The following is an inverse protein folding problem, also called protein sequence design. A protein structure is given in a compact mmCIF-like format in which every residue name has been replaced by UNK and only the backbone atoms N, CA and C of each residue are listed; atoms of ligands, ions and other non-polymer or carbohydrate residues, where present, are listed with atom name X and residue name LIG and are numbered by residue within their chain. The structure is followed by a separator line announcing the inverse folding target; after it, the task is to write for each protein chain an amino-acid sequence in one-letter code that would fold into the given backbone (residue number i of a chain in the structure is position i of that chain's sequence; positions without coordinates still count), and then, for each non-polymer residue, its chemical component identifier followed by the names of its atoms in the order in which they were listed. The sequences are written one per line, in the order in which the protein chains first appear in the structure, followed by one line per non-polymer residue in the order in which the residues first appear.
data_IF_690903695860
#
_entry.id   IF_690903695860
#
_cell.length_a   1.000
_cell.length_b   1.000
_cell.length_c   1.000
_cell.angle_alpha   90.00
_cell.angle_beta   90.00
_cell.angle_gamma   90.00
#
_symmetry.space_group_name_H-M   'P 1'
#
loop_
_entity.id
_entity.type
_entity.pdbx_description
1 polymer ?
#
# COMPACT_ATOMS: atom_id res chain seq x y z
N UNK A 1 15.84 -62.71 45.87
CA UNK A 1 16.76 -62.79 45.36
C UNK A 1 16.98 -61.38 45.01
N UNK A 2 17.79 -60.81 44.93
CA UNK A 2 19.02 -60.59 46.06
C UNK A 2 18.74 -58.85 46.65
N UNK A 3 18.75 -58.94 47.56
CA UNK A 3 19.88 -57.89 48.39
C UNK A 3 20.10 -56.88 47.90
N UNK A 4 19.30 -55.43 48.47
CA UNK A 4 20.08 -54.53 50.32
C UNK A 4 21.27 -54.53 50.03
N UNK A 5 21.95 -52.89 49.97
CA UNK A 5 21.58 -52.09 50.83
C UNK A 5 22.28 -50.90 51.02
N UNK A 6 21.85 -49.80 52.06
CA UNK A 6 22.95 -48.70 51.30
C UNK A 6 22.39 -47.35 51.87
N UNK A 7 21.87 -47.19 53.70
CA UNK A 7 21.42 -45.83 53.72
C UNK A 7 22.57 -44.72 53.40
N UNK A 8 22.41 -43.39 53.29
CA UNK A 8 22.76 -42.08 53.99
C UNK A 8 22.17 -40.86 53.28
N UNK A 9 21.38 -40.43 54.33
CA UNK A 9 20.98 -38.94 54.36
C UNK A 9 21.66 -37.90 53.37
N UNK A 10 20.98 -36.99 52.91
CA UNK A 10 21.20 -36.00 52.55
C UNK A 10 19.70 -34.71 52.81
N UNK A 11 20.22 -33.99 53.41
CA UNK A 11 19.32 -32.64 54.02
C UNK A 11 18.44 -31.77 52.64
N UNK A 12 17.59 -31.18 52.56
CA UNK A 12 16.51 -29.95 52.81
C UNK A 12 17.46 -28.76 51.76
N UNK A 13 16.64 -28.55 50.54
CA UNK A 13 16.12 -27.53 49.65
C UNK A 13 14.80 -28.03 49.16
N UNK A 14 13.57 -26.97 49.57
CA UNK A 14 13.52 -25.15 49.70
C UNK A 14 13.11 -24.82 48.42
N UNK A 15 11.64 -25.05 47.96
CA UNK A 15 10.28 -23.70 48.21
C UNK A 15 10.61 -22.90 47.83
N UNK A 16 11.03 -22.25 46.56
CA UNK A 16 10.82 -20.67 46.41
C UNK A 16 10.24 -21.15 44.56
N UNK A 17 9.01 -20.00 44.52
CA UNK A 17 8.95 -20.60 42.73
C UNK A 17 7.22 -19.46 42.75
N UNK A 18 7.07 -19.03 44.02
CA UNK A 18 5.97 -18.09 43.97
C UNK A 18 5.55 -16.99 44.66
N UNK A 19 6.27 -16.06 44.38
CA UNK A 19 6.40 -15.10 44.95
C UNK A 19 6.47 -13.68 44.20
N UNK A 20 7.00 -14.05 42.97
CA UNK A 20 7.49 -12.36 42.12
C UNK A 20 6.26 -11.64 41.48
N UNK A 21 4.94 -12.02 41.74
CA UNK A 21 4.03 -10.99 40.69
C UNK A 21 3.12 -10.47 41.87
N UNK A 22 3.70 -9.85 43.09
CA UNK A 22 2.78 -9.28 43.87
C UNK A 22 3.47 -7.77 43.80
N UNK A 23 5.17 -7.62 43.67
CA UNK A 23 5.88 -6.89 44.07
C UNK A 23 5.12 -5.34 43.14
N UNK A 24 5.01 -5.69 41.28
CA UNK A 24 4.74 -4.67 40.73
C UNK A 24 3.42 -4.01 41.15
N UNK A 25 2.53 -4.33 41.37
CA UNK A 25 1.32 -3.37 41.30
C UNK A 25 1.99 -2.75 43.15
N UNK A 26 2.57 -2.87 43.52
CA UNK A 26 2.62 -1.95 45.11
C UNK A 26 3.82 -0.95 44.64
N UNK A 27 4.59 -1.11 43.57
CA UNK A 27 5.88 0.18 43.53
C UNK A 27 4.85 1.12 42.54
N UNK A 28 3.94 0.99 41.54
CA UNK A 28 3.28 2.07 41.08
C UNK A 28 2.63 3.09 42.45
N UNK A 29 2.19 2.15 43.22
CA UNK A 29 1.34 3.13 44.43
C UNK A 29 2.23 4.28 45.44
N UNK A 30 3.72 3.06 45.53
CA UNK A 30 4.94 4.10 46.23
C UNK A 30 4.80 5.11 45.45
N UNK A 31 5.26 4.89 44.20
CA UNK A 31 6.12 5.96 43.22
C UNK A 31 4.84 7.46 43.15
N UNK A 32 3.49 6.97 43.29
CA UNK A 32 2.52 8.20 43.42
C UNK A 32 2.14 8.86 44.61
N UNK A 33 2.64 8.26 45.74
CA UNK A 33 3.26 8.91 46.94
C UNK A 33 4.52 10.03 47.08
N UNK A 34 5.27 9.75 46.02
CA UNK A 34 6.69 10.66 45.76
C UNK A 34 6.36 11.75 45.15
N UNK A 35 5.58 11.70 44.55
CA UNK A 35 5.69 13.15 43.57
C UNK A 35 5.08 14.19 43.96
N UNK A 36 5.33 15.81 44.19
CA UNK A 36 4.56 16.65 44.65
C UNK A 36 3.22 16.31 43.81
N UNK A 37 2.24 17.69 44.28
CA UNK A 37 1.28 17.25 43.38
C UNK A 37 1.32 18.17 42.32
N UNK A 38 2.37 18.78 42.05
CA UNK A 38 2.70 19.54 40.33
C UNK A 38 3.40 18.54 39.75
N UNK A 39 4.63 17.52 40.16
CA UNK A 39 4.76 16.46 39.07
C UNK A 39 3.75 15.44 39.06
N UNK A 40 2.88 14.75 39.97
CA UNK A 40 1.69 14.09 39.35
C UNK A 40 0.86 14.57 38.31
N UNK A 41 0.34 16.15 38.53
CA UNK A 41 -0.36 17.18 37.49
C UNK A 41 0.40 16.97 36.27
N UNK A 42 1.88 17.00 36.25
CA UNK A 42 2.61 16.79 35.08
C UNK A 42 2.48 15.30 34.27
N UNK A 43 2.80 14.36 34.99
CA UNK A 43 2.91 12.97 34.78
C UNK A 43 1.30 12.82 34.03
N UNK A 44 0.40 12.80 34.71
CA UNK A 44 -0.68 12.81 34.15
C UNK A 44 -1.13 13.78 32.45
N UNK A 45 -0.64 14.84 32.95
CA UNK A 45 -0.71 15.96 31.44
C UNK A 45 0.64 15.02 30.23
N UNK A 46 1.49 14.28 30.67
CA UNK A 46 2.89 13.88 29.98
C UNK A 46 1.74 12.33 29.36
N UNK A 47 1.14 11.54 30.33
CA UNK A 47 0.66 10.52 29.67
C UNK A 47 -0.52 10.91 28.67
N UNK A 48 -0.90 12.08 28.64
CA UNK A 48 -2.48 12.08 27.66
C UNK A 48 -1.99 12.84 26.39
N UNK A 49 -0.76 13.36 26.62
CA UNK A 49 0.09 13.79 25.29
C UNK A 49 0.10 12.42 24.65
N UNK A 50 0.22 11.23 24.78
CA UNK A 50 0.79 10.42 23.74
C UNK A 50 -0.54 9.39 23.13
N UNK A 51 -0.28 8.25 22.79
CA UNK A 51 -1.53 7.97 21.75
C UNK A 51 -1.88 6.56 22.88
N UNK A 52 -2.16 6.57 23.81
CA UNK A 52 -2.47 5.60 24.88
C UNK A 52 -4.02 4.55 24.29
N UNK A 53 -4.30 5.19 23.54
CA UNK A 53 -5.72 4.57 22.62
C UNK A 53 -5.52 3.33 21.76
N UNK A 54 -3.51 3.59 21.00
CA UNK A 54 -3.26 2.99 20.20
C UNK A 54 -2.38 1.69 20.43
N UNK A 55 -2.91 0.40 20.38
CA UNK A 55 -2.18 -0.82 20.07
C UNK A 55 -1.51 -0.99 19.11
N UNK A 56 -0.11 -1.95 19.67
CA UNK A 56 0.85 -2.14 18.89
C UNK A 56 0.48 -2.67 17.45
N UNK A 57 -0.95 -3.63 17.59
CA UNK A 57 -1.42 -4.40 15.94
C UNK A 57 -1.38 -3.16 15.60
N UNK A 58 -2.25 -1.77 15.66
CA UNK A 58 -2.83 -1.14 14.76
C UNK A 58 -1.53 -0.35 14.27
N UNK A 59 -0.51 -0.07 15.22
CA UNK A 59 0.51 0.67 14.60
C UNK A 59 1.14 -0.62 13.29
N UNK A 60 1.38 -1.57 13.43
CA UNK A 60 2.22 -2.49 12.41
C UNK A 60 1.19 -2.40 11.15
N UNK A 61 -0.13 -2.11 11.63
CA UNK A 61 -1.30 -2.63 10.49
C UNK A 61 -0.88 -0.92 9.79
N UNK A 62 -1.03 0.39 10.03
CA UNK A 62 -0.78 1.75 9.96
C UNK A 62 0.78 1.09 9.14
N UNK A 63 1.79 0.90 9.75
CA UNK A 63 3.06 0.66 9.34
C UNK A 63 3.17 -0.04 7.51
N UNK A 64 2.24 -1.53 8.03
CA UNK A 64 1.90 -2.31 6.51
C UNK A 64 1.15 -0.94 5.41
N UNK A 65 0.31 -0.92 5.96
CA UNK A 65 -0.67 0.25 4.76
C UNK A 65 0.10 1.17 4.53
N UNK A 66 1.11 2.06 5.09
CA UNK A 66 1.86 3.14 4.43
C UNK A 66 2.87 2.51 3.37
N UNK A 67 3.51 1.15 3.70
CA UNK A 67 4.80 0.92 2.79
C UNK A 67 4.22 -0.56 2.06
N UNK A 68 2.47 -0.56 1.55
CA UNK A 68 2.29 -1.18 0.43
C UNK A 68 2.15 -0.78 -0.70
N UNK A 69 2.14 0.83 -0.45
CA UNK A 69 2.07 1.29 -1.99
C UNK A 69 0.49 1.19 -2.60
N UNK A 70 -0.22 0.73 -1.54
CA UNK A 70 -1.82 0.16 -1.95
C UNK A 70 -2.69 1.67 -1.85
N UNK A 71 -1.82 2.55 -0.89
CA UNK A 71 -2.58 3.85 -0.47
C UNK A 71 -2.17 4.95 -0.63
N UNK A 72 -2.59 6.23 -0.72
CA UNK A 72 -1.83 7.36 -1.02
C UNK A 72 -2.01 7.67 0.58
N UNK A 73 -0.84 8.49 1.59
CA UNK A 73 -0.49 8.93 2.05
C UNK A 73 -1.51 10.02 3.00
N UNK A 74 -2.24 10.64 1.76
CA UNK A 74 -3.25 11.48 2.35
C UNK A 74 -4.55 11.00 2.04
N UNK A 75 -4.45 9.69 1.93
CA UNK A 75 -6.00 9.01 1.66
C UNK A 75 -6.56 8.55 3.06
N UNK A 76 -6.37 8.94 4.13
CA UNK A 76 -6.75 8.63 5.41
C UNK A 76 -8.05 7.70 5.67
N UNK A 77 -9.16 7.85 4.66
CA UNK A 77 -10.30 6.96 5.04
C UNK A 77 -9.86 5.55 4.56
N UNK A 78 -9.44 5.56 3.25
CA UNK A 78 -8.69 4.47 3.14
C UNK A 78 -7.88 3.69 3.91
N UNK A 79 -6.70 4.25 4.52
CA UNK A 79 -5.64 3.70 5.49
C UNK A 79 -6.35 3.58 6.97
N UNK A 80 -7.24 4.68 7.27
CA UNK A 80 -8.58 3.40 8.61
C UNK A 80 -9.54 2.57 8.18
N UNK A 81 -9.55 2.65 7.08
CA UNK A 81 -9.96 1.05 6.88
C UNK A 81 -9.12 0.09 7.01
N UNK A 82 -8.01 0.16 6.73
CA UNK A 82 -6.64 -0.88 6.95
C UNK A 82 -6.42 -1.04 8.15
N UNK A 83 -6.74 0.25 9.17
CA UNK A 83 -6.02 -0.27 10.39
C UNK A 83 -6.87 -1.03 10.89
N UNK A 84 -7.92 -0.94 11.07
CA UNK A 84 -9.47 -1.43 11.67
C UNK A 84 -10.59 -0.63 11.71
N UNK A 85 -11.55 -1.19 12.25
CA UNK A 85 -12.96 -0.49 12.63
C UNK A 85 -13.05 0.25 13.47
N UNK A 86 -11.99 0.38 14.53
CA UNK A 86 -11.35 0.89 15.96
C UNK A 86 -11.24 2.28 16.16
N UNK A 87 -10.49 2.92 15.02
CA UNK A 87 -9.87 4.21 14.66
C UNK A 87 -10.62 4.92 13.79
N UNK A 88 -11.08 6.12 14.33
CA UNK A 88 -11.65 7.09 13.38
C UNK A 88 -10.19 7.41 12.28
N UNK A 89 -11.15 8.31 11.36
CA UNK A 89 -10.32 8.78 10.37
C UNK A 89 -9.37 10.11 10.96
N UNK A 90 -10.14 10.69 11.76
CA UNK A 90 -8.97 11.86 12.51
C UNK A 90 -8.20 11.67 13.39
N UNK A 91 -8.60 10.18 14.65
CA UNK A 91 -7.45 9.74 14.91
C UNK A 91 -6.07 8.98 14.27
N UNK A 92 -6.60 8.39 13.20
CA UNK A 92 -5.71 7.90 12.19
C UNK A 92 -4.45 9.10 11.80
N UNK A 93 -5.30 10.29 11.18
CA UNK A 93 -4.43 11.37 10.64
C UNK A 93 -3.40 11.58 11.33
N UNK A 94 -3.98 12.11 12.76
CA UNK A 94 -3.42 12.66 14.06
C UNK A 94 -2.30 12.17 14.06
N UNK A 95 -2.22 10.40 14.47
CA UNK A 95 -1.31 9.34 14.18
C UNK A 95 -0.12 9.67 13.45
N UNK A 96 -0.88 9.22 12.58
CA UNK A 96 0.16 9.65 11.11
C UNK A 96 1.04 10.64 10.73
N UNK A 97 0.40 11.60 10.91
CA UNK A 97 1.16 13.06 10.94
C UNK A 97 2.26 12.91 12.56
N UNK A 98 2.20 12.94 13.27
CA UNK A 98 2.97 12.87 14.68
C UNK A 98 4.11 11.41 13.98
N UNK A 99 3.69 10.40 13.82
CA UNK A 99 4.40 8.70 13.25
C UNK A 99 5.69 9.44 12.47
N UNK A 100 5.19 10.40 11.41
CA UNK A 100 5.63 10.57 9.92
C UNK A 100 6.96 12.03 10.71
N UNK A 101 6.52 13.33 11.54
CA UNK A 101 6.97 14.08 12.13
C UNK A 101 8.11 13.18 12.96
N UNK A 102 7.68 12.62 14.06
CA UNK A 102 8.63 12.15 15.55
C UNK A 102 9.29 10.78 15.25
N UNK A 103 8.65 9.92 14.17
CA UNK A 103 9.02 8.38 14.43
C UNK A 103 10.31 8.47 14.63
N UNK A 104 10.93 9.21 13.25
CA UNK A 104 12.49 9.11 13.91
C UNK A 104 13.47 9.37 15.11
N UNK A 105 12.95 10.08 15.76
CA UNK A 105 13.39 10.18 17.44
C UNK A 105 12.61 8.95 18.58
N UNK A 106 11.39 8.83 18.07
CA UNK A 106 10.67 8.09 19.08
C UNK A 106 10.84 6.41 18.78
N UNK A 107 10.61 5.87 17.69
CA UNK A 107 11.04 4.50 17.44
C UNK A 107 12.66 3.87 16.66
N UNK A 108 12.85 3.27 17.36
CA UNK A 108 14.28 2.45 16.85
C UNK A 108 13.81 1.43 15.70
N UNK A 109 14.82 2.11 14.89
CA UNK A 109 14.68 1.60 13.16
C UNK A 109 13.55 1.48 12.24
N UNK A 110 13.01 3.16 12.95
CA UNK A 110 11.79 3.78 12.14
C UNK A 110 12.74 4.56 10.74
N UNK A 111 14.40 4.81 10.23
CA UNK A 111 14.66 4.99 9.30
C UNK A 111 14.32 4.22 8.36
N UNK A 112 14.53 3.17 8.52
CA UNK A 112 14.01 1.70 7.29
C UNK A 112 12.71 1.98 6.88
N UNK A 113 11.69 2.05 8.06
CA UNK A 113 9.80 2.39 7.41
C UNK A 113 10.08 3.72 6.72
N UNK A 114 10.73 4.72 7.41
CA UNK A 114 10.63 5.59 6.13
C UNK A 114 11.20 5.54 4.81
N UNK A 115 11.98 4.86 4.76
CA UNK A 115 13.00 4.29 3.14
C UNK A 115 11.77 3.35 2.69
N UNK A 116 11.36 2.39 3.01
CA UNK A 116 10.35 2.12 2.59
C UNK A 116 8.93 2.91 2.25
N UNK A 117 8.05 3.34 2.77
CA UNK A 117 6.98 4.24 2.56
C UNK A 117 7.41 5.54 1.59
N UNK A 118 8.89 6.11 1.54
CA UNK A 118 9.25 7.19 0.27
C UNK A 118 8.98 6.11 -0.81
N UNK A 119 10.08 5.12 -0.84
CA UNK A 119 10.20 4.30 -2.26
C UNK A 119 8.53 3.27 -2.69
N UNK A 120 7.53 3.25 -1.50
CA UNK A 120 5.82 3.14 -2.16
C UNK A 120 5.43 3.97 -2.87
N UNK A 121 5.94 5.18 -2.23
CA UNK A 121 4.82 6.49 -2.77
C UNK A 121 6.01 6.90 -3.95
N UNK A 122 6.78 6.46 -4.21
CA UNK A 122 7.56 7.04 -5.49
C UNK A 122 7.33 6.41 -6.67
N UNK A 123 6.93 4.52 -6.18
CA UNK A 123 6.44 3.71 -7.04
C UNK A 123 4.86 3.71 -7.40
N UNK A 124 4.22 4.78 -6.71
CA UNK A 124 2.53 4.77 -6.80
C UNK A 124 2.98 5.84 -7.66
N UNK A 125 3.44 7.18 -7.66
CA UNK A 125 3.64 8.64 -8.43
C UNK A 125 3.99 7.89 -10.07
N UNK A 126 4.91 7.36 -9.80
CA UNK A 126 5.51 6.64 -11.25
C UNK A 126 4.33 5.43 -12.16
N UNK A 127 3.24 5.05 -11.09
CA UNK A 127 2.19 4.03 -12.11
C UNK A 127 1.19 5.02 -12.47
N UNK A 128 0.93 6.43 -11.28
CA UNK A 128 -0.29 6.71 -11.33
C UNK A 128 0.94 8.36 -12.93
N UNK A 129 1.72 7.96 -12.68
CA UNK A 129 1.97 9.06 -13.86
C UNK A 129 1.75 8.00 -15.09
N UNK A 130 2.21 6.88 -15.79
CA UNK A 130 2.01 6.02 -16.43
C UNK A 130 0.61 5.66 -16.70
N UNK A 131 -0.42 6.05 -15.96
CA UNK A 131 -1.66 5.81 -16.03
C UNK A 131 -2.67 7.03 -16.50
N UNK A 132 -1.97 8.25 -16.35
CA UNK A 132 -2.65 9.49 -16.53
C UNK A 132 -1.71 9.79 -18.12
N UNK A 133 -0.77 9.41 -18.43
CA UNK A 133 0.23 9.65 -19.71
C UNK A 133 -1.04 8.43 -20.48
N UNK A 134 -1.25 7.31 -20.40
CA UNK A 134 -1.67 6.50 -20.91
C UNK A 134 -3.20 6.84 -21.44
N UNK A 135 -3.89 7.57 -20.17
CA UNK A 135 -5.58 8.13 -20.77
C UNK A 135 -5.60 9.08 -21.75
N UNK A 136 -4.32 9.88 -21.44
CA UNK A 136 -4.20 11.38 -22.01
C UNK A 136 -3.99 10.86 -23.35
N UNK A 137 -3.19 10.02 -24.04
CA UNK A 137 -2.61 9.40 -25.38
C UNK A 137 -3.88 9.22 -25.68
N UNK A 138 -4.57 8.09 -25.44
CA UNK A 138 -6.04 7.60 -25.94
C UNK A 138 -6.87 8.51 -26.55
N UNK A 139 -6.83 9.78 -25.07
CA UNK A 139 -7.87 10.95 -25.23
C UNK A 139 -7.67 11.97 -26.36
N UNK A 140 -6.65 11.83 -26.77
CA UNK A 140 -5.75 12.82 -28.06
C UNK A 140 -6.13 12.57 -29.46
N UNK A 141 -6.69 11.13 -29.41
CA UNK A 141 -7.05 10.96 -30.70
C UNK A 141 -8.88 11.19 -30.81
N UNK A 142 -9.24 11.32 -31.88
CA UNK A 142 -10.54 11.28 -32.19
C UNK A 142 -10.87 9.46 -32.54
N UNK A 143 -9.70 8.92 -33.56
CA UNK A 143 -10.33 7.47 -33.57
C UNK A 143 -9.28 6.97 -33.11
N UNK A 144 -8.87 6.46 -31.95
CA UNK A 144 -7.41 5.88 -31.14
C UNK A 144 -8.16 4.32 -31.87
N UNK A 145 -9.18 3.65 -32.48
CA UNK A 145 -8.72 2.31 -33.19
C UNK A 145 -7.57 2.13 -34.48
N UNK A 146 -7.48 3.15 -35.36
CA UNK A 146 -7.09 3.69 -36.12
C UNK A 146 -5.46 4.59 -35.94
N UNK A 147 -5.66 5.56 -34.97
CA UNK A 147 -4.51 6.22 -34.91
C UNK A 147 -3.81 6.23 -34.13
N UNK A 148 -4.31 5.65 -32.93
CA UNK A 148 -3.02 4.67 -31.90
C UNK A 148 -1.92 4.17 -32.03
N UNK A 149 -0.75 4.81 -31.88
CA UNK A 149 0.63 4.36 -32.43
C UNK A 149 1.68 4.36 -30.84
N UNK A 150 2.45 3.57 -31.35
CA UNK A 150 3.40 3.07 -29.80
C UNK A 150 4.70 3.04 -30.65
N UNK A 151 5.75 3.97 -30.33
CA UNK A 151 6.87 3.90 -30.35
C UNK A 151 8.25 2.26 -29.98
N UNK A 152 8.23 2.01 -31.08
CA UNK A 152 8.78 0.44 -30.47
C UNK A 152 8.19 -0.79 -31.83
N UNK A 153 9.67 -1.92 -31.32
CA UNK A 153 8.91 -2.99 -32.35
C UNK A 153 7.76 -3.71 -31.87
N UNK A 154 6.61 -4.16 -32.29
CA UNK A 154 5.58 -4.82 -32.39
C UNK A 154 4.47 -4.83 -33.44
N UNK A 155 3.52 -5.75 -33.44
CA UNK A 155 2.28 -5.77 -33.90
C UNK A 155 1.52 -4.79 -33.74
N UNK A 156 1.29 -3.24 -34.44
CA UNK A 156 0.86 -2.37 -34.70
C UNK A 156 -0.64 -2.18 -33.98
N UNK A 157 -1.83 -3.56 -34.82
CA UNK A 157 -2.75 -3.51 -34.15
C UNK A 157 -3.50 -4.02 -33.12
N UNK A 158 -2.60 -5.45 -32.77
CA UNK A 158 -2.52 -5.93 -31.99
C UNK A 158 -2.52 -5.22 -30.40
N UNK A 159 -1.38 -4.49 -30.24
CA UNK A 159 -1.14 -3.59 -28.79
C UNK A 159 -1.88 -2.71 -29.17
N UNK A 160 -2.01 -2.14 -30.14
CA UNK A 160 -3.57 -0.71 -29.99
C UNK A 160 -4.86 -1.22 -29.56
N UNK A 161 -5.10 -2.72 -29.92
CA UNK A 161 -6.69 -3.12 -29.64
C UNK A 161 -6.86 -3.85 -27.98
N UNK A 162 -5.11 -4.28 -27.83
CA UNK A 162 -4.75 -5.13 -26.41
C UNK A 162 -5.01 -3.40 -25.38
N UNK A 163 -4.38 -2.34 -25.84
CA UNK A 163 -3.93 -1.27 -25.16
C UNK A 163 -5.47 -0.62 -24.73
N UNK A 164 -6.51 -0.26 -25.97
CA UNK A 164 -7.91 0.02 -25.74
C UNK A 164 -8.84 -0.72 -25.07
N UNK A 165 -8.66 -2.17 -24.97
CA UNK A 165 -9.31 -2.78 -24.09
C UNK A 165 -8.82 -2.89 -23.02
N UNK A 166 -7.36 -2.23 -22.76
CA UNK A 166 -7.56 -1.69 -21.16
C UNK A 166 -7.53 -0.84 -20.69
N UNK A 167 -7.34 0.09 -21.60
CA UNK A 167 -8.28 2.03 -21.35
C UNK A 167 -10.04 1.84 -21.19
N UNK A 168 -10.60 0.82 -21.67
CA UNK A 168 -12.29 0.51 -21.69
C UNK A 168 -12.39 -0.07 -20.15
N UNK A 169 -11.48 -0.49 -19.42
CA UNK A 169 -11.27 -1.01 -18.14
C UNK A 169 -10.89 -0.65 -16.75
N UNK A 170 -10.20 1.00 -17.88
CA UNK A 170 -9.31 2.01 -16.54
C UNK A 170 -8.01 1.22 -16.43
N UNK A 171 -7.45 0.48 -17.05
CA UNK A 171 -6.74 -0.62 -16.76
C UNK A 171 -6.29 -1.03 -15.24
N UNK A 172 -7.25 -1.69 -14.92
CA UNK A 172 -7.48 -2.29 -13.92
C UNK A 172 -8.07 -3.58 -14.17
N UNK A 173 -8.39 -4.47 -15.38
CA UNK A 173 -8.76 -5.50 -15.64
C UNK A 173 -7.31 -6.87 -15.62
N UNK A 174 -7.45 -7.53 -14.29
CA UNK A 174 -6.63 -8.41 -14.19
C UNK A 174 -6.64 -9.45 -14.65
N UNK A 175 -7.60 -9.83 -16.04
CA UNK A 175 -7.77 -11.25 -16.73
C UNK A 175 -7.82 -10.72 -18.09
N UNK A 176 -7.27 -9.28 -18.43
CA UNK A 176 -7.11 -9.32 -19.88
C UNK A 176 -6.74 -10.23 -20.78
N UNK A 177 -5.94 -10.94 -20.66
CA UNK A 177 -5.33 -12.33 -21.73
C UNK A 177 -5.96 -13.20 -21.67
N UNK A 178 -6.98 -13.74 -20.91
CA UNK A 178 -8.14 -14.72 -20.99
C UNK A 178 -9.42 -13.92 -21.67
N UNK A 179 -9.69 -12.72 -21.34
CA UNK A 179 -10.23 -12.17 -22.33
C UNK A 179 -9.97 -11.81 -23.79
N UNK A 180 -8.88 -11.38 -24.05
CA UNK A 180 -8.24 -11.41 -25.34
C UNK A 180 -8.45 -12.74 -26.10
N UNK A 181 -8.08 -14.11 -25.70
CA UNK A 181 -7.89 -15.18 -26.10
C UNK A 181 -9.60 -15.79 -26.61
N UNK A 182 -10.82 -15.65 -25.60
CA UNK A 182 -11.98 -16.02 -25.94
C UNK A 182 -12.52 -15.38 -26.65
N UNK A 183 -11.96 -13.96 -27.88
CA UNK A 183 -12.56 -13.42 -28.24
C UNK A 183 -12.20 -14.34 -30.41
N UNK A 184 -13.93 -14.06 -31.01
CA UNK A 184 -13.64 -14.49 -31.76
C UNK A 184 -12.38 -14.01 -32.97
N UNK A 185 -11.58 -13.13 -32.94
CA UNK A 185 -11.07 -12.71 -33.90
C UNK A 185 -9.49 -13.67 -33.53
N UNK A 186 -9.42 -13.80 -32.13
CA UNK A 186 -8.04 -14.68 -32.38
C UNK A 186 -8.13 -16.04 -31.58
N UNK A 187 -9.43 -16.90 -31.79
CA UNK A 187 -9.64 -17.81 -32.28
C UNK A 187 -8.23 -19.12 -32.61
N UNK A 188 -7.91 -18.25 -34.07
CA UNK A 188 -7.30 -19.05 -34.50
C UNK A 188 -5.90 -18.65 -34.89
N UNK A 189 -5.35 -17.53 -34.48
CA UNK A 189 -3.94 -16.49 -34.26
C UNK A 189 -3.15 -17.29 -32.85
N UNK A 190 -2.61 -18.44 -33.65
CA UNK A 190 -1.52 -19.53 -32.89
C UNK A 190 -0.58 -18.32 -31.99
N UNK A 191 0.16 -17.41 -32.16
CA UNK A 191 0.42 -16.53 -31.32
C UNK A 191 -0.47 -16.14 -29.99
N UNK A 192 -1.72 -15.79 -30.41
CA UNK A 192 -2.25 -15.13 -28.93
C UNK A 192 -2.35 -16.14 -28.34
N UNK A 193 -2.84 -17.39 -28.57
CA UNK A 193 -3.88 -18.64 -27.99
C UNK A 193 -1.85 -19.44 -27.38
N UNK A 194 -0.88 -19.08 -27.86
CA UNK A 194 0.26 -19.32 -27.01
C UNK A 194 0.70 -18.67 -25.78
N UNK A 195 -0.09 -17.55 -25.67
CA UNK A 195 0.34 -16.58 -24.64
C UNK A 195 0.47 -17.02 -23.56
N UNK A 196 1.02 -16.98 -22.14
CA UNK A 196 0.27 -16.81 -21.14
C UNK A 196 -0.32 -15.56 -20.72
N UNK A 197 -1.47 -15.65 -19.76
CA UNK A 197 -2.51 -14.73 -19.33
C UNK A 197 -1.84 -13.96 -18.62
N UNK A 198 -0.28 -13.75 -18.17
CA UNK A 198 0.38 -12.67 -17.27
C UNK A 198 1.46 -11.93 -18.74
N UNK A 199 1.62 -12.59 -19.68
CA UNK A 199 1.95 -11.96 -21.22
C UNK A 199 1.17 -10.43 -21.51
N UNK A 200 0.23 -10.57 -21.30
CA UNK A 200 -1.09 -9.55 -21.85
C UNK A 200 -0.71 -8.53 -20.59
N UNK A 201 -1.19 -8.95 -19.63
CA UNK A 201 -0.64 -7.52 -18.31
C UNK A 201 0.20 -6.66 -18.53
N UNK A 202 1.68 -8.46 -18.73
CA UNK A 202 2.96 -6.99 -19.02
C UNK A 202 3.29 -6.83 -19.96
N UNK A 203 2.83 -7.14 -21.41
CA UNK A 203 2.31 -5.88 -22.75
C UNK A 203 1.92 -4.85 -22.25
N UNK A 204 0.89 -4.66 -21.77
CA UNK A 204 -0.21 -3.21 -21.46
C UNK A 204 1.11 -2.80 -20.62
N UNK A 205 1.76 -3.01 -19.42
CA UNK A 205 2.35 -2.40 -19.04
C UNK A 205 3.78 -1.76 -19.42
N UNK A 206 4.05 -2.60 -20.75
CA UNK A 206 5.48 -1.78 -21.10
C UNK A 206 4.97 -0.90 -22.30
N UNK A 207 4.01 -1.10 -22.58
CA UNK A 207 2.79 0.04 -23.78
C UNK A 207 2.88 1.18 -22.78
N UNK A 208 1.95 1.31 -21.83
CA UNK A 208 1.82 2.33 -20.64
C UNK A 208 3.49 2.99 -20.43
N UNK A 209 4.75 2.31 -20.33
CA UNK A 209 5.82 3.08 -20.13
C UNK A 209 6.03 3.80 -21.16
N UNK A 210 6.13 2.76 -22.71
CA UNK A 210 6.54 3.56 -23.77
C UNK A 210 5.67 4.39 -24.07
N UNK A 211 4.29 4.89 -23.99
CA UNK A 211 3.22 5.94 -24.41
C UNK A 211 4.26 7.34 -22.91
N UNK A 212 4.22 7.12 -21.31
CA UNK A 212 4.82 7.77 -20.59
C UNK A 212 6.69 8.52 -21.51
N UNK A 213 6.85 8.01 -21.85
CA UNK A 213 8.44 8.19 -22.24
C UNK A 213 8.11 8.85 -23.87
N UNK A 214 7.26 9.00 -24.14
CA UNK A 214 6.37 9.48 -25.60
C UNK A 214 6.08 10.92 -25.07
N UNK A 215 5.27 11.20 -24.03
CA UNK A 215 4.59 12.12 -23.70
C UNK A 215 5.88 12.90 -22.82
N UNK A 216 6.57 12.35 -22.32
CA UNK A 216 8.28 12.88 -21.46
C UNK A 216 9.04 14.00 -22.75
N UNK A 217 8.19 14.70 -23.01
CA UNK A 217 9.47 15.51 -24.17
C UNK A 217 10.62 16.02 -23.53
N UNK A 218 11.78 16.73 -24.17
CA UNK A 218 12.92 17.01 -23.39
C UNK A 218 12.75 18.35 -23.07
N UNK A 219 11.55 19.47 -22.89
CA UNK A 219 11.42 20.67 -22.83
C UNK A 219 10.25 20.80 -21.65
N UNK A 220 10.35 19.88 -20.63
CA UNK A 220 9.38 20.34 -19.49
C UNK A 220 7.85 20.84 -19.40
N UNK A 221 7.44 20.73 -20.95
CA UNK A 221 6.12 21.09 -21.33
C UNK A 221 5.48 19.63 -20.78
N UNK A 222 4.83 19.40 -19.51
CA UNK A 222 3.60 18.71 -19.43
C UNK A 222 2.60 18.67 -20.82
N UNK A 223 2.57 17.87 -21.71
CA UNK A 223 1.11 17.90 -22.20
C UNK A 223 -0.40 18.14 -21.22
N UNK A 224 -0.50 19.56 -20.84
CA UNK A 224 -2.30 19.60 -20.20
C UNK A 224 -3.09 18.84 -21.26
N UNK A 225 -4.02 18.12 -20.24
CA UNK A 225 -5.17 17.17 -21.07
C UNK A 225 -6.25 18.18 -21.65
N UNK A 226 -5.97 18.19 -23.39
CA UNK A 226 -7.41 19.01 -23.92
C UNK A 226 -8.48 18.37 -22.90
N UNK A 227 -9.14 19.07 -22.23
CA UNK A 227 -10.72 19.20 -22.05
C UNK A 227 -11.39 18.71 -23.06
N UNK A 228 -11.77 17.07 -23.50
CA UNK A 228 -12.67 16.64 -24.15
C UNK A 228 -14.04 17.31 -24.36
N UNK A 229 -14.57 17.80 -25.53
CA UNK A 229 -16.27 18.45 -25.67
C UNK A 229 -17.01 16.99 -25.15
N UNK A 230 -18.15 17.30 -24.03
CA UNK A 230 -19.15 16.00 -24.30
C UNK A 230 -19.44 15.30 -26.11
N UNK A 231 -19.13 14.12 -26.17
CA UNK A 231 -19.76 13.14 -27.39
C UNK A 231 -21.51 13.72 -27.47
N UNK A 232 -21.56 14.35 -28.49
CA UNK A 232 -23.50 14.55 -28.53
C UNK A 232 -23.53 13.24 -29.12
N UNK A 233 -24.37 12.88 -28.41
CA UNK A 233 -25.08 11.57 -28.29
C UNK A 233 -26.56 12.04 -30.00
N UNK A 234 -25.52 11.00 -31.21
CA UNK A 234 -26.15 11.28 -32.20
C UNK A 234 -26.47 9.81 -32.56
N UNK A 235 -27.41 9.22 -32.14
CA UNK A 235 -27.55 7.81 -32.46
C UNK A 235 -28.96 7.24 -31.72
N UNK A 236 -30.05 7.61 -32.18
CA UNK A 236 -31.26 8.04 -31.62
C UNK A 236 -32.06 8.41 -33.39
N UNK A 237 -32.06 7.60 -34.31
CA UNK A 237 -32.61 8.18 -35.61
C UNK A 237 -33.39 7.35 -35.89
N UNK A 238 -35.12 6.91 -35.23
CA UNK A 238 -36.10 6.19 -36.00
C UNK A 238 -36.02 7.10 -37.23
#
# INVERSE_FOLDING_TARGET
SDGVDGDQQNKQEGVEGEATDRNVGNEDLVEDETLTLVEQEERERLLNEGFASWSFQEYRRLVAALTSGAYDVTDYPRIANAVGSDKTVGEVRDYMTALLERGMQCITGFAHIEQRIRKSQEKRKRRDDELRAATWKVESYDHPESQLTFRGRGTHEFDRRLFLMAYDTGFRMRNIGRVVKEMPEYRFDVWCQSRSDDYFERRVGILMKAVKRECEKPNGNTMEPALRRPKLDSLTTD
#
